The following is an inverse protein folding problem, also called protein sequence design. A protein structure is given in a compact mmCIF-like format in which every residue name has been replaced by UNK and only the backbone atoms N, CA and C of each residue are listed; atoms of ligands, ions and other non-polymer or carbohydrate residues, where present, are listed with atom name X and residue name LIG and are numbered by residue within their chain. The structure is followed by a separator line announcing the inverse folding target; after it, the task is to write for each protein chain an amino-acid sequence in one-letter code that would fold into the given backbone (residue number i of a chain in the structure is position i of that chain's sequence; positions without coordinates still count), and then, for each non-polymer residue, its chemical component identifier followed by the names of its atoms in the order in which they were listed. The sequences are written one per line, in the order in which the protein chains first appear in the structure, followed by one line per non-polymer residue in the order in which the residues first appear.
data_IF_251035391987
#
_entry.id   IF_251035391987
#
_cell.length_a   1.000
_cell.length_b   1.000
_cell.length_c   1.000
_cell.angle_alpha   90.00
_cell.angle_beta   90.00
_cell.angle_gamma   90.00
#
_symmetry.space_group_name_H-M   'P 1'
#
loop_
_entity.id
_entity.type
_entity.pdbx_description
1 polymer ?
#
# COMPACT_ATOMS: atom_id res chain seq x y z
N UNK A 1 -1.97 -30.62 -34.37
CA UNK A 1 -2.77 -29.31 -34.02
C UNK A 1 -2.72 -29.58 -33.04
N UNK A 2 -1.71 -28.54 -32.12
CA UNK A 2 -1.49 -28.45 -30.73
C UNK A 2 -2.94 -28.12 -29.78
N UNK A 3 -3.02 -28.77 -28.44
CA UNK A 3 -3.92 -28.57 -27.80
C UNK A 3 -2.76 -28.60 -25.91
N UNK A 4 -1.61 -27.94 -26.16
CA UNK A 4 -0.99 -27.62 -24.82
C UNK A 4 -2.06 -27.54 -24.05
N UNK A 5 -2.31 -27.77 -23.16
CA UNK A 5 -2.96 -27.69 -21.67
C UNK A 5 -2.31 -26.68 -21.11
N UNK A 6 -2.91 -25.36 -20.83
CA UNK A 6 -2.03 -24.26 -20.27
C UNK A 6 -2.04 -24.82 -18.87
N UNK A 7 -0.68 -25.35 -18.36
CA UNK A 7 -0.25 -25.14 -16.79
C UNK A 7 -0.87 -24.51 -16.10
N UNK A 8 -1.80 -24.14 -15.24
CA UNK A 8 -1.60 -23.09 -14.26
C UNK A 8 -0.02 -22.87 -13.76
N UNK A 9 0.19 -21.62 -13.27
CA UNK A 9 1.65 -21.09 -12.99
C UNK A 9 1.69 -21.18 -11.66
N UNK A 10 1.12 -22.37 -11.04
CA UNK A 10 1.27 -22.66 -9.37
C UNK A 10 2.83 -23.39 -9.54
N UNK A 11 3.47 -22.51 -9.16
CA UNK A 11 5.06 -22.81 -8.85
C UNK A 11 5.18 -24.00 -7.96
N UNK A 12 5.99 -25.31 -8.41
CA UNK A 12 5.98 -26.44 -7.68
C UNK A 12 6.34 -26.21 -6.20
N UNK A 13 5.86 -26.75 -5.14
CA UNK A 13 6.08 -26.40 -3.97
C UNK A 13 6.30 -28.08 -3.17
N UNK A 14 7.29 -27.96 -2.19
CA UNK A 14 7.92 -29.24 -1.24
C UNK A 14 7.87 -28.56 -0.08
N UNK A 15 8.38 -29.83 1.00
CA UNK A 15 7.91 -29.49 2.60
C UNK A 15 9.27 -29.17 2.79
N UNK A 16 9.24 -27.96 3.73
CA UNK A 16 10.70 -27.47 4.03
C UNK A 16 11.19 -28.33 4.68
N UNK A 17 12.91 -27.78 4.32
CA UNK A 17 13.80 -28.53 5.12
C UNK A 17 13.95 -28.05 6.57
N UNK A 18 14.28 -29.05 7.31
CA UNK A 18 14.66 -28.47 9.31
C UNK A 18 15.29 -27.36 9.09
N UNK A 19 16.72 -26.74 8.29
CA UNK A 19 17.15 -25.69 8.30
C UNK A 19 16.34 -24.77 8.01
N UNK A 20 15.16 -24.47 6.45
CA UNK A 20 13.90 -23.72 6.29
C UNK A 20 13.07 -23.51 7.45
N UNK A 21 12.91 -24.53 8.68
CA UNK A 21 12.00 -24.60 9.42
C UNK A 21 12.63 -23.74 10.46
N UNK A 22 13.46 -23.56 10.72
CA UNK A 22 14.11 -23.40 11.56
C UNK A 22 14.83 -21.74 11.52
N UNK A 23 15.27 -21.32 10.42
CA UNK A 23 15.31 -19.87 9.70
C UNK A 23 13.66 -19.21 9.88
N UNK A 24 13.08 -19.80 9.32
CA UNK A 24 11.68 -19.08 9.93
C UNK A 24 11.24 -18.92 11.02
N UNK A 25 11.35 -20.20 11.53
CA UNK A 25 10.89 -19.81 13.16
C UNK A 25 12.21 -18.57 14.27
N UNK A 26 12.76 -18.65 13.59
CA UNK A 26 13.59 -17.73 14.83
C UNK A 26 13.86 -16.18 14.07
N UNK A 27 13.57 -16.33 12.32
CA UNK A 27 12.89 -14.78 11.99
C UNK A 27 11.53 -14.48 12.72
N UNK A 28 10.56 -15.21 12.75
CA UNK A 28 9.45 -14.90 13.41
C UNK A 28 9.10 -14.43 14.38
N UNK A 29 9.81 -15.64 15.57
CA UNK A 29 10.23 -14.83 16.51
C UNK A 29 10.73 -13.35 16.82
N UNK A 30 12.22 -13.40 16.35
CA UNK A 30 12.57 -12.24 16.12
C UNK A 30 11.60 -11.22 15.79
N UNK A 31 10.97 -11.30 14.83
CA UNK A 31 10.19 -10.32 14.39
C UNK A 31 9.26 -9.55 15.54
N UNK A 32 8.36 -10.90 15.78
CA UNK A 32 7.38 -10.80 17.05
C UNK A 32 7.89 -9.84 18.62
N UNK A 33 9.38 -10.41 19.17
CA UNK A 33 9.96 -9.95 20.07
C UNK A 33 10.28 -8.47 19.73
N UNK A 34 10.96 -8.10 18.08
CA UNK A 34 11.00 -6.81 18.06
C UNK A 34 9.75 -5.64 18.24
N UNK A 35 8.71 -6.31 17.80
CA UNK A 35 7.43 -5.75 17.72
C UNK A 35 6.93 -5.55 19.09
N UNK A 36 7.09 -6.50 20.19
CA UNK A 36 6.30 -6.55 21.55
C UNK A 36 6.29 -5.42 22.40
N UNK A 37 7.39 -4.32 22.39
CA UNK A 37 7.89 -3.39 23.17
C UNK A 37 7.12 -2.26 22.34
N UNK A 38 6.11 -2.44 21.45
CA UNK A 38 5.31 -1.29 20.97
C UNK A 38 4.16 -0.83 21.79
N UNK A 39 3.73 0.62 22.41
CA UNK A 39 2.75 0.75 23.17
C UNK A 39 1.74 1.42 22.40
N UNK A 40 0.66 1.54 21.96
CA UNK A 40 -0.29 2.08 21.77
C UNK A 40 -1.73 1.32 22.44
N UNK A 41 -2.47 2.40 22.76
CA UNK A 41 -4.33 2.03 22.55
C UNK A 41 -4.99 1.80 21.45
N UNK A 42 -4.30 1.81 20.53
CA UNK A 42 -5.12 1.68 18.87
C UNK A 42 -5.03 0.24 19.10
N UNK A 43 -6.33 -0.12 18.28
CA UNK A 43 -6.50 -1.54 17.88
C UNK A 43 -6.00 -2.04 16.62
N UNK A 44 -5.64 -3.45 16.98
CA UNK A 44 -4.17 -4.09 16.18
C UNK A 44 -5.19 -4.71 14.78
N UNK A 45 -5.13 -3.92 13.67
CA UNK A 45 -6.01 -4.22 12.62
C UNK A 45 -5.43 -5.41 11.97
N UNK A 46 -4.31 -5.89 11.56
CA UNK A 46 -3.56 -6.82 11.24
C UNK A 46 -2.29 -7.47 11.47
N UNK A 47 -2.05 -8.58 11.21
CA UNK A 47 -0.71 -9.26 11.95
C UNK A 47 -0.41 -10.43 10.94
N UNK A 48 1.07 -10.35 10.54
CA UNK A 48 1.33 -11.33 9.51
C UNK A 48 2.42 -12.60 10.17
N UNK A 49 2.90 -13.59 10.08
CA UNK A 49 3.66 -14.10 10.74
C UNK A 49 2.98 -15.06 12.57
N UNK A 50 1.80 -15.42 12.17
CA UNK A 50 1.35 -15.90 12.81
C UNK A 50 1.21 -17.32 12.51
N UNK A 51 1.15 -17.73 10.80
CA UNK A 51 1.10 -18.75 10.50
C UNK A 51 2.40 -19.36 9.84
N UNK A 52 3.15 -20.28 10.01
CA UNK A 52 4.64 -20.87 8.88
C UNK A 52 3.99 -21.93 7.87
N UNK A 53 2.97 -21.74 6.89
CA UNK A 53 3.02 -23.03 5.93
C UNK A 53 4.69 -23.60 5.68
N UNK A 54 4.13 -25.65 5.93
CA UNK A 54 5.19 -26.16 5.94
C UNK A 54 5.85 -26.41 4.24
N UNK A 55 5.16 -25.93 3.56
CA UNK A 55 5.72 -25.58 2.27
C UNK A 55 6.70 -24.44 1.71
N UNK A 56 7.69 -24.45 0.61
CA UNK A 56 8.48 -23.74 -0.36
C UNK A 56 8.10 -24.26 -1.02
N UNK A 57 8.69 -23.12 -2.11
CA UNK A 57 8.75 -23.29 -3.65
C UNK A 57 10.01 -24.49 -3.41
N UNK A 58 9.64 -25.05 -5.05
CA UNK A 58 11.30 -25.72 -5.22
C UNK A 58 12.34 -25.12 -5.82
N UNK A 59 13.36 -25.39 -5.42
CA UNK A 59 14.66 -24.49 -5.96
C UNK A 59 15.38 -23.25 -5.22
N UNK A 60 13.94 -22.88 -3.67
CA UNK A 60 14.02 -21.73 -2.93
C UNK A 60 15.61 -21.73 -2.32
N UNK A 61 16.47 -22.99 -2.02
CA UNK A 61 17.74 -23.10 -1.64
C UNK A 61 19.10 -22.25 -3.03
N UNK A 62 18.34 -22.32 -3.59
CA UNK A 62 18.98 -21.12 -5.07
C UNK A 62 19.41 -19.66 -4.35
N UNK A 63 18.35 -19.19 -3.41
CA UNK A 63 18.07 -17.91 -3.44
C UNK A 63 18.35 -17.45 -1.60
N UNK A 64 18.54 -17.00 -1.16
CA UNK A 64 18.24 -15.80 0.11
C UNK A 64 16.73 -15.98 0.25
N UNK A 65 16.61 -17.04 1.63
CA UNK A 65 15.88 -17.29 2.12
C UNK A 65 14.64 -16.03 2.26
N UNK A 66 13.51 -15.43 1.63
CA UNK A 66 13.15 -14.20 2.67
C UNK A 66 12.00 -14.14 3.23
N UNK A 67 11.93 -13.62 4.40
CA UNK A 67 10.14 -13.30 4.57
C UNK A 67 9.96 -11.59 5.24
N UNK A 68 8.73 -11.54 5.53
CA UNK A 68 7.79 -10.46 5.08
C UNK A 68 6.93 -10.43 6.42
N UNK A 69 7.36 -9.78 7.64
CA UNK A 69 6.52 -9.93 8.52
C UNK A 69 5.68 -7.80 8.64
N UNK A 70 4.53 -8.02 8.79
CA UNK A 70 3.71 -6.94 9.02
C UNK A 70 2.94 -6.58 10.34
N UNK A 71 2.53 -5.59 10.43
CA UNK A 71 1.71 -5.13 11.77
C UNK A 71 0.96 -3.67 11.70
N UNK A 72 -0.24 -3.45 11.75
CA UNK A 72 -0.86 -2.31 11.57
C UNK A 72 -1.88 -2.43 13.01
N UNK A 73 -1.85 -1.10 13.39
CA UNK A 73 -2.97 -0.77 14.55
C UNK A 73 -3.94 0.57 13.63
N UNK A 74 -5.10 1.01 14.37
CA UNK A 74 -6.17 1.95 13.91
C UNK A 74 -6.47 2.60 14.98
N UNK A 75 -6.53 4.33 15.23
CA UNK A 75 -7.47 4.58 16.33
C UNK A 75 -9.19 4.91 15.21
N UNK A 76 -9.94 3.34 15.14
CA UNK A 76 -10.87 3.15 14.75
C UNK A 76 -11.81 4.35 15.46
N UNK A 77 -11.66 4.45 16.87
CA UNK A 77 -12.72 5.28 16.91
C UNK A 77 -12.00 6.93 16.57
N UNK A 78 -11.30 7.64 16.42
CA UNK A 78 -11.37 8.62 15.90
C UNK A 78 -11.55 8.83 14.30
N UNK A 79 -11.22 7.84 14.00
CA UNK A 79 -11.31 7.11 12.59
C UNK A 79 -12.77 7.18 12.19
N UNK A 80 -13.76 6.61 13.12
CA UNK A 80 -15.26 6.70 13.07
C UNK A 80 -15.99 8.56 13.22
N UNK A 81 -15.79 9.00 14.11
CA UNK A 81 -16.21 10.21 14.64
C UNK A 81 -15.38 11.56 13.73
N UNK A 82 -14.74 11.00 12.73
CA UNK A 82 -14.18 11.59 11.65
C UNK A 82 -15.38 11.34 10.20
N UNK A 83 -15.63 10.49 10.43
CA UNK A 83 -16.59 9.13 9.13
C UNK A 83 -17.98 9.95 9.22
N UNK A 84 -18.53 10.61 10.70
CA UNK A 84 -19.83 10.63 10.57
C UNK A 84 -19.77 12.38 10.50
N UNK A 85 -18.71 13.17 11.13
CA UNK A 85 -18.75 14.58 10.92
C UNK A 85 -18.13 15.00 9.31
N UNK A 86 -17.85 14.07 8.32
CA UNK A 86 -17.77 13.76 6.88
C UNK A 86 -19.66 14.08 6.24
N UNK A 87 -20.14 12.96 6.79
CA UNK A 87 -20.97 12.30 6.72
C UNK A 87 -22.04 12.90 6.70
N UNK A 88 -22.40 13.82 7.86
CA UNK A 88 -23.10 14.78 8.53
C UNK A 88 -22.67 16.66 7.67
N UNK A 89 -21.83 16.73 6.81
CA UNK A 89 -21.43 17.86 6.12
C UNK A 89 -21.83 16.87 4.53
N UNK A 90 -21.73 15.91 4.18
CA UNK A 90 -22.22 15.53 3.09
C UNK A 90 -23.48 15.89 2.86
N UNK A 91 -24.34 15.51 3.98
CA UNK A 91 -25.59 15.22 3.87
C UNK A 91 -26.23 16.89 3.76
N UNK A 92 -25.70 17.58 4.42
CA UNK A 92 -26.06 18.83 4.93
C UNK A 92 -26.07 19.61 2.68
N UNK A 93 -24.84 19.34 2.09
CA UNK A 93 -24.39 19.41 1.28
C UNK A 93 -25.26 18.52 -0.28
N UNK A 94 -26.05 17.83 0.11
CA UNK A 94 -26.98 16.73 -0.52
C UNK A 94 -28.18 17.94 -1.37
N UNK A 95 -28.80 18.64 -0.34
CA UNK A 95 -30.02 19.33 -1.24
C UNK A 95 -29.15 20.27 -2.66
N UNK A 96 -27.51 20.54 -2.64
CA UNK A 96 -26.97 21.32 -3.39
C UNK A 96 -26.80 20.62 -4.97
N UNK A 97 -26.16 18.96 -4.11
CA UNK A 97 -25.90 18.32 -5.28
C UNK A 97 -27.24 17.79 -5.81
N UNK A 98 -28.47 17.41 -5.32
CA UNK A 98 -29.67 17.18 -6.32
C UNK A 98 -30.06 18.22 -7.18
N UNK A 99 -30.08 19.96 -6.42
CA UNK A 99 -30.46 20.64 -7.54
C UNK A 99 -29.35 20.53 -8.68
N UNK A 100 -28.25 20.43 -8.75
CA UNK A 100 -27.51 20.17 -9.92
C UNK A 100 -27.51 18.90 -10.75
N UNK A 101 -27.93 17.81 -10.10
CA UNK A 101 -28.87 16.51 -10.85
C UNK A 101 -30.00 16.80 -11.54
N UNK A 102 -31.05 17.71 -11.20
CA UNK A 102 -32.34 18.36 -11.22
C UNK A 102 -32.27 18.97 -12.58
N UNK A 103 -31.21 20.13 -12.78
CA UNK A 103 -30.50 20.99 -14.05
C UNK A 103 -30.15 20.25 -14.77
N UNK A 104 -29.81 18.64 -14.84
CA UNK A 104 -29.04 17.84 -15.80
C UNK A 104 -30.09 17.13 -16.44
N UNK A 105 -29.66 17.62 -18.03
CA UNK A 105 -31.02 16.90 -19.32
C UNK A 105 -30.97 15.43 -19.70
N UNK A 106 -31.07 14.89 -18.44
CA UNK A 106 -31.21 13.32 -18.51
C UNK A 106 -32.07 13.42 -19.61
N UNK A 107 -32.81 14.09 -20.39
CA UNK A 107 -34.02 13.24 -20.97
C UNK A 107 -33.26 13.32 -22.66
N UNK A 108 -32.67 14.11 -22.77
CA UNK A 108 -31.59 14.65 -24.08
C UNK A 108 -30.56 13.05 -24.22
N UNK A 109 -30.20 12.32 -23.17
CA UNK A 109 -29.64 11.72 -23.32
C UNK A 109 -30.19 9.93 -23.30
N UNK A 110 -31.55 9.49 -23.12
CA UNK A 110 -32.35 8.86 -23.19
C UNK A 110 -33.12 8.91 -24.75
N UNK A 111 -33.21 9.78 -24.98
CA UNK A 111 -33.66 10.40 -26.88
C UNK A 111 -32.46 9.77 -27.53
N UNK A 112 -31.24 10.19 -27.20
CA UNK A 112 -30.13 9.47 -28.25
C UNK A 112 -29.97 8.44 -28.18
N UNK A 113 -29.91 7.76 -26.99
CA UNK A 113 -30.22 6.06 -26.68
C UNK A 113 -30.78 5.59 -27.44
N UNK A 114 -32.28 6.60 -27.75
CA UNK A 114 -33.29 5.85 -28.53
C UNK A 114 -32.98 5.43 -29.94
N UNK A 115 -32.39 6.77 -30.68
CA UNK A 115 -32.28 6.99 -31.72
C UNK A 115 -30.87 6.12 -32.27
N UNK A 116 -30.29 5.96 -30.81
CA UNK A 116 -28.74 5.04 -31.51
C UNK A 116 -29.49 3.52 -31.68
N UNK A 117 -30.43 2.95 -30.85
CA UNK A 117 -31.02 1.75 -31.23
C UNK A 117 -31.66 1.64 -32.09
N UNK A 118 -32.65 2.22 -32.50
CA UNK A 118 -33.74 2.56 -33.55
C UNK A 118 -32.35 2.25 -34.87
N UNK A 119 -31.48 2.84 -34.87
CA UNK A 119 -30.30 2.81 -36.17
C UNK A 119 -29.74 1.78 -35.97
N UNK A 120 -29.23 0.77 -34.86
CA UNK A 120 -28.79 -0.09 -35.15
C UNK A 120 -29.86 -1.57 -35.26
N UNK A 121 -31.05 -1.12 -35.14
CA UNK A 121 -32.49 -2.31 -35.69
C UNK A 121 -32.17 -1.78 -37.21
N UNK A 122 -31.76 -0.79 -37.61
CA UNK A 122 -32.26 -0.72 -38.86
C UNK A 122 -31.16 -1.06 -39.74
N UNK A 123 -29.94 -1.34 -38.90
CA UNK A 123 -28.58 -1.81 -40.02
C UNK A 123 -27.69 -0.38 -40.21
N UNK A 124 -28.31 0.81 -39.69
CA UNK A 124 -27.15 2.03 -40.18
C UNK A 124 -25.95 1.81 -39.03
N UNK A 125 -25.37 0.99 -39.74
CA UNK A 125 -23.70 1.40 -39.01
C UNK A 125 -23.07 2.88 -38.94
N UNK A 126 -23.54 3.72 -39.91
CA UNK A 126 -22.82 4.99 -40.28
C UNK A 126 -23.44 5.98 -39.51
N UNK A 127 -25.05 5.48 -39.48
CA UNK A 127 -25.63 6.60 -38.02
C UNK A 127 -25.25 6.22 -36.98
N UNK A 128 -25.51 4.82 -36.19
CA UNK A 128 -25.05 4.58 -35.39
C UNK A 128 -23.83 5.41 -34.60
N UNK A 129 -22.42 5.08 -35.49
CA UNK A 129 -21.27 6.04 -35.52
C UNK A 129 -21.36 7.28 -35.23
N UNK A 130 -22.36 7.83 -35.68
CA UNK A 130 -22.51 9.34 -35.68
C UNK A 130 -23.13 10.04 -34.11
N UNK A 131 -23.79 9.16 -33.86
CA UNK A 131 -24.90 9.26 -32.93
C UNK A 131 -24.13 8.63 -31.27
N UNK A 132 -23.18 7.78 -31.68
CA UNK A 132 -22.38 7.44 -30.70
C UNK A 132 -21.19 8.62 -29.99
N UNK A 133 -20.47 9.35 -31.62
CA UNK A 133 -19.44 10.53 -31.16
C UNK A 133 -20.23 11.51 -30.72
N UNK A 134 -21.57 11.98 -30.77
CA UNK A 134 -23.22 12.68 -29.90
C UNK A 134 -22.92 12.51 -28.38
N UNK A 135 -23.26 11.10 -28.01
CA UNK A 135 -23.05 10.67 -26.69
C UNK A 135 -22.04 10.87 -26.31
N UNK A 136 -20.34 10.95 -27.17
CA UNK A 136 -19.17 10.94 -25.91
C UNK A 136 -19.12 12.15 -25.79
N UNK A 137 -19.26 13.32 -26.60
CA UNK A 137 -19.75 14.97 -26.41
C UNK A 137 -20.13 15.18 -25.17
N UNK A 138 -21.66 14.71 -25.52
CA UNK A 138 -22.66 14.74 -24.14
C UNK A 138 -22.34 14.15 -23.44
N UNK A 139 -21.17 13.09 -22.93
CA UNK A 139 -20.68 12.23 -21.58
C UNK A 139 -19.97 13.16 -20.96
N UNK A 140 -18.90 14.10 -21.65
CA UNK A 140 -17.81 14.65 -21.70
C UNK A 140 -18.26 15.91 -20.90
N UNK A 141 -19.54 16.62 -21.40
CA UNK A 141 -20.22 17.79 -21.11
C UNK A 141 -20.98 17.66 -19.84
N UNK A 142 -21.36 16.44 -19.73
CA UNK A 142 -22.04 16.36 -18.24
C UNK A 142 -20.53 15.93 -17.18
N UNK A 143 -19.73 15.03 -17.59
CA UNK A 143 -18.53 14.89 -16.62
C UNK A 143 -18.26 16.04 -15.89
N UNK A 144 -17.52 17.35 -17.15
CA UNK A 144 -17.49 18.60 -16.66
C UNK A 144 -18.37 19.34 -15.90
N UNK A 145 -19.73 19.16 -16.36
CA UNK A 145 -20.92 19.60 -15.18
C UNK A 145 -20.73 18.93 -13.75
N UNK A 146 -20.45 18.31 -13.68
CA UNK A 146 -20.16 17.60 -11.95
C UNK A 146 -18.77 17.78 -11.32
N UNK A 147 -17.85 17.79 -12.14
CA UNK A 147 -16.44 18.22 -11.51
C UNK A 147 -16.28 18.82 -10.69
N UNK A 148 -16.87 20.29 -10.61
CA UNK A 148 -16.71 21.21 -9.14
C UNK A 148 -18.12 20.39 -8.13
N UNK A 149 -18.87 19.23 -8.28
CA UNK A 149 -19.52 18.73 -7.32
C UNK A 149 -18.39 17.66 -6.68
N UNK A 150 -17.98 17.22 -7.45
CA UNK A 150 -17.27 15.82 -7.30
C UNK A 150 -16.15 16.47 -6.56
N UNK A 151 -15.13 17.30 -6.87
CA UNK A 151 -14.09 18.74 -5.94
C UNK A 151 -14.68 18.66 -4.81
N UNK A 152 -16.02 19.10 -4.50
CA UNK A 152 -16.54 19.56 -3.39
C UNK A 152 -16.52 18.42 -2.37
N UNK A 153 -17.25 17.34 -3.16
CA UNK A 153 -16.80 16.01 -2.28
C UNK A 153 -15.92 15.68 -1.80
N UNK A 154 -14.87 15.75 -2.34
CA UNK A 154 -13.63 15.04 -2.38
C UNK A 154 -13.06 16.12 -1.18
N UNK A 155 -13.42 17.37 -1.12
CA UNK A 155 -12.77 18.63 -0.51
C UNK A 155 -13.46 18.20 1.07
N UNK A 156 -14.56 18.21 0.97
CA UNK A 156 -14.86 17.64 2.52
C UNK A 156 -14.71 16.44 2.84
N UNK A 157 -14.71 15.15 2.60
CA UNK A 157 -14.18 14.14 2.80
C UNK A 157 -12.62 14.21 3.70
N UNK A 158 -11.46 15.06 2.02
CA UNK A 158 -10.31 14.80 2.80
C UNK A 158 -10.46 15.91 3.98
N UNK A 159 -11.03 17.22 4.09
CA UNK A 159 -10.88 17.80 5.27
C UNK A 159 -11.11 17.24 7.02
N UNK A 160 -11.79 16.41 6.27
CA UNK A 160 -12.89 16.11 7.53
C UNK A 160 -12.12 14.64 7.84
N UNK A 161 -11.15 13.92 6.97
CA UNK A 161 -10.33 13.06 7.44
C UNK A 161 -9.18 13.22 8.11
N UNK A 162 -8.84 12.10 9.77
CA UNK A 162 -8.01 12.80 10.23
C UNK A 162 -6.40 12.43 10.17
N UNK A 163 -5.67 12.68 10.19
CA UNK A 163 -4.05 12.60 10.46
C UNK A 163 -3.98 11.75 11.49
N UNK A 164 -2.58 11.06 11.48
CA UNK A 164 -2.42 10.23 12.87
C UNK A 164 -3.12 9.29 13.10
N UNK A 165 -3.63 8.16 12.54
CA UNK A 165 -4.96 7.52 13.00
C UNK A 165 -4.44 5.72 12.70
N UNK A 166 -3.40 6.00 11.66
CA UNK A 166 -3.24 4.80 11.51
C UNK A 166 -1.45 4.31 11.35
N UNK A 167 -1.03 3.04 11.97
CA UNK A 167 0.32 3.01 12.09
C UNK A 167 0.66 1.43 11.79
N UNK A 168 1.69 1.50 10.72
CA UNK A 168 1.91 0.35 10.08
C UNK A 168 3.68 0.00 10.09
N UNK A 169 3.88 -1.21 10.82
CA UNK A 169 5.39 -1.68 10.93
C UNK A 169 5.46 -2.66 9.94
N UNK A 170 6.33 -2.43 9.13
CA UNK A 170 7.28 -4.11 8.24
C UNK A 170 7.81 -4.12 8.29
N UNK A 171 8.67 -5.34 8.58
CA UNK A 171 10.12 -5.70 8.54
C UNK A 171 10.29 -7.13 7.38
N UNK A 172 11.24 -6.65 6.74
CA UNK A 172 11.41 -7.37 5.27
C UNK A 172 13.15 -8.08 5.66
N UNK A 173 12.98 -9.51 5.45
CA UNK A 173 14.33 -9.95 5.77
C UNK A 173 14.70 -10.41 4.54
N UNK A 174 16.18 -10.29 4.12
CA UNK A 174 17.06 -10.57 2.91
C UNK A 174 16.50 -9.87 1.92
N UNK A 175 15.77 -8.46 2.00
CA UNK A 175 15.60 -7.54 1.38
C UNK A 175 16.74 -6.45 0.90
N UNK A 176 17.53 -6.45 -0.32
CA UNK A 176 18.59 -5.72 -0.83
C UNK A 176 18.59 -4.74 -1.34
N UNK A 177 17.34 -3.80 -2.16
CA UNK A 177 16.83 -2.85 -2.42
C UNK A 177 15.88 -1.93 -2.03
N UNK A 178 16.18 -0.89 -1.65
CA UNK A 178 15.48 0.34 -1.47
C UNK A 178 15.24 1.46 -2.48
N UNK A 179 13.82 1.88 -3.25
CA UNK A 179 13.97 2.88 -3.73
C UNK A 179 12.70 4.04 -3.13
N UNK A 180 13.46 5.01 -3.49
CA UNK A 180 12.87 6.28 -2.57
C UNK A 180 12.40 7.33 -3.85
N UNK A 181 10.59 7.21 -3.92
CA UNK A 181 9.73 8.21 -4.69
C UNK A 181 10.58 9.74 -4.49
N UNK A 182 10.98 10.47 -3.43
CA UNK A 182 11.78 11.51 -3.32
C UNK A 182 13.40 11.39 -2.04
N UNK A 183 14.06 12.18 -1.97
CA UNK A 183 15.12 11.77 -1.60
C UNK A 183 15.09 12.41 0.58
N UNK A 184 15.29 10.85 0.41
CA UNK A 184 14.80 10.82 2.17
C UNK A 184 15.86 12.01 3.21
N UNK A 185 14.52 12.30 4.14
CA UNK A 185 15.62 13.36 5.28
C UNK A 185 16.20 12.55 6.32
N UNK A 186 17.29 12.56 6.91
CA UNK A 186 18.19 11.55 7.60
C UNK A 186 18.63 11.70 8.79
N UNK A 187 18.04 10.78 9.77
CA UNK A 187 18.46 11.42 11.09
C UNK A 187 19.00 10.19 11.87
N UNK A 188 18.59 10.25 13.32
CA UNK A 188 19.21 9.30 14.23
C UNK A 188 18.44 8.56 15.18
N UNK A 189 18.00 7.76 15.34
CA UNK A 189 17.11 7.40 17.01
C UNK A 189 18.05 7.51 17.99
N UNK A 190 17.07 7.18 19.50
CA UNK A 190 17.79 7.66 20.46
C UNK A 190 19.60 6.82 20.47
N UNK A 191 18.92 5.56 20.26
CA UNK A 191 20.71 4.24 20.10
C UNK A 191 21.33 4.75 19.09
N UNK A 192 21.53 5.71 18.27
CA UNK A 192 22.01 6.45 17.49
C UNK A 192 22.18 5.83 15.84
N UNK A 193 21.18 4.63 15.39
CA UNK A 193 20.68 4.02 14.74
C UNK A 193 20.32 5.11 13.62
N UNK A 194 20.79 5.26 12.75
CA UNK A 194 20.12 5.88 11.45
C UNK A 194 18.83 5.53 10.69
N UNK A 195 17.64 6.72 10.41
CA UNK A 195 16.83 6.44 9.97
C UNK A 195 16.50 7.56 8.71
N UNK A 196 15.94 6.98 7.50
CA UNK A 196 15.46 7.66 6.28
C UNK A 196 14.24 7.40 6.23
N UNK A 197 13.48 8.79 6.49
CA UNK A 197 11.91 9.16 6.83
C UNK A 197 11.84 9.88 4.73
N UNK A 198 10.25 9.51 4.50
CA UNK A 198 9.83 9.85 2.97
C UNK A 198 8.75 10.46 3.37
N UNK A 199 8.40 11.86 3.15
CA UNK A 199 6.70 11.82 3.67
C UNK A 199 6.24 12.04 2.64
N UNK A 200 4.82 11.48 3.01
CA UNK A 200 3.71 11.03 2.03
C UNK A 200 2.42 11.84 2.73
N UNK A 201 1.79 12.50 1.98
CA UNK A 201 0.58 13.25 2.42
C UNK A 201 -0.41 12.99 1.03
N UNK A 202 -0.81 11.73 0.75
CA UNK A 202 -1.86 11.65 -0.38
C UNK A 202 -3.13 10.81 0.46
N UNK A 203 -4.14 11.21 -0.03
CA UNK A 203 -5.45 11.12 0.62
C UNK A 203 -6.24 9.65 -0.01
N UNK A 204 -5.98 8.31 0.26
CA UNK A 204 -6.09 7.11 -0.98
C UNK A 204 -7.64 7.03 -0.35
N UNK A 205 -9.05 7.18 -1.13
CA UNK A 205 -10.18 6.32 -0.30
C UNK A 205 -10.10 7.04 1.10
N UNK A 206 -10.08 8.18 1.60
CA UNK A 206 -10.90 8.50 2.31
C UNK A 206 -9.91 8.31 3.72
N UNK A 207 -8.59 8.06 3.94
CA UNK A 207 -7.36 7.69 4.44
C UNK A 207 -6.36 8.47 3.75
N UNK A 208 -5.80 9.27 5.20
CA UNK A 208 -4.12 9.59 4.85
C UNK A 208 -3.10 8.73 5.02
N UNK A 209 -2.72 8.64 3.92
CA UNK A 209 -1.13 7.97 3.77
C UNK A 209 0.11 9.07 4.57
N UNK A 210 0.22 8.71 5.46
CA UNK A 210 1.53 9.33 6.47
C UNK A 210 2.94 8.79 5.66
N UNK A 211 3.60 9.79 5.97
CA UNK A 211 5.53 9.36 5.63
C UNK A 211 5.67 8.28 6.47
N UNK A 212 6.34 7.37 5.94
CA UNK A 212 7.45 6.43 6.15
C UNK A 212 8.67 6.19 6.13
N UNK A 213 9.13 6.14 7.55
CA UNK A 213 10.08 6.08 8.43
C UNK A 213 10.82 4.65 8.38
N UNK A 214 12.16 4.60 7.32
CA UNK A 214 13.13 3.47 7.36
C UNK A 214 14.27 3.22 8.42
N UNK A 215 14.74 2.29 8.10
CA UNK A 215 15.73 1.53 9.28
C UNK A 215 16.52 0.31 8.28
N UNK A 216 17.77 0.53 8.29
CA UNK A 216 18.41 -0.54 7.25
C UNK A 216 19.40 -1.20 8.35
N UNK A 217 19.23 -2.67 8.58
CA UNK A 217 19.82 -3.32 9.55
C UNK A 217 21.01 -4.52 8.71
N UNK A 218 21.88 -4.45 8.92
CA UNK A 218 23.02 -5.28 8.12
C UNK A 218 24.24 -4.11 7.82
N UNK A 219 25.56 -4.79 7.85
CA UNK A 219 26.50 -3.97 7.26
C UNK A 219 26.46 -3.55 5.61
N UNK A 220 26.97 -3.21 5.36
CA UNK A 220 27.07 -2.51 4.02
C UNK A 220 26.34 -1.87 3.19
N UNK A 221 25.27 -1.72 4.15
CA UNK A 221 24.33 -1.10 3.04
C UNK A 221 24.82 0.34 2.80
N UNK A 222 24.51 0.77 1.21
CA UNK A 222 24.86 1.63 0.76
C UNK A 222 23.85 3.20 -0.02
N UNK A 223 23.34 4.06 0.18
CA UNK A 223 22.84 5.22 -0.43
C UNK A 223 23.14 5.12 -1.91
N UNK A 224 22.15 5.40 -2.67
CA UNK A 224 23.08 5.69 -4.18
C UNK A 224 21.94 6.64 -4.98
N UNK A 225 22.27 6.77 -6.13
CA UNK A 225 21.01 6.88 -7.10
C UNK A 225 20.92 5.35 -8.14
N UNK A 226 19.85 5.15 -8.40
CA UNK A 226 19.84 4.32 -9.76
C UNK A 226 18.33 5.74 -10.80
N UNK A 227 19.36 6.14 -12.05
CA UNK A 227 18.67 7.25 -12.61
C UNK A 227 18.64 8.36 -11.76
N UNK A 228 16.79 8.74 -11.48
CA UNK A 228 16.66 9.92 -10.55
C UNK A 228 16.10 9.56 -9.36
N UNK A 229 15.78 8.47 -9.06
CA UNK A 229 15.74 7.89 -7.56
C UNK A 229 16.34 7.65 -6.68
N UNK A 230 16.57 7.98 -5.81
CA UNK A 230 17.34 7.43 -3.81
C UNK A 230 17.32 6.37 -3.93
N UNK A 231 18.24 5.59 -3.83
CA UNK A 231 18.00 4.57 -3.45
C UNK A 231 18.93 3.82 -2.23
N UNK A 232 18.53 2.86 -1.47
CA UNK A 232 19.42 2.41 -0.60
C UNK A 232 19.49 0.76 -1.09
N UNK A 233 20.91 0.38 -1.46
CA UNK A 233 21.36 -1.23 -1.59
C UNK A 233 22.37 -1.64 -0.73
N UNK A 234 22.47 -3.06 -1.01
CA UNK A 234 22.94 -3.87 0.04
C UNK A 234 23.23 -5.12 -0.63
N UNK A 235 25.21 -5.62 -1.17
CA UNK A 235 25.33 -7.07 -1.76
C UNK A 235 24.57 -8.39 -1.55
N UNK A 236 23.95 -9.12 -2.34
CA UNK A 236 23.38 -10.05 -2.21
C UNK A 236 24.13 -11.33 -1.47
N UNK A 237 25.36 -11.02 -1.73
CA UNK A 237 26.70 -11.95 -1.38
C UNK A 237 26.45 -13.28 -1.83
N UNK A 238 26.39 -13.81 -2.77
CA UNK A 238 25.51 -15.22 -3.54
C UNK A 238 26.27 -16.65 -3.09
N UNK A 239 27.49 -16.23 -2.54
CA UNK A 239 28.63 -17.21 -1.51
C UNK A 239 27.97 -17.67 0.14
N UNK A 240 26.99 -16.72 0.73
CA UNK A 240 26.63 -17.63 1.79
C UNK A 240 25.43 -17.89 1.82
N UNK A 241 25.38 -19.18 2.90
CA UNK A 241 24.30 -19.84 3.09
C UNK A 241 22.65 -19.07 2.58
N UNK A 242 22.24 -20.22 2.08
CA UNK A 242 20.50 -19.62 1.61
C UNK A 242 19.60 -19.47 2.80
N UNK A 243 19.55 -19.63 3.67
CA UNK A 243 19.14 -19.97 4.93
C UNK A 243 19.83 -19.12 6.17
N UNK A 244 20.46 -17.87 5.57
CA UNK A 244 21.02 -16.61 6.58
C UNK A 244 20.61 -15.60 6.48
N UNK A 245 20.40 -14.66 7.64
CA UNK A 245 19.24 -13.24 7.10
C UNK A 245 20.85 -12.79 6.73
N UNK A 246 20.84 -11.52 5.93
CA UNK A 246 21.97 -11.11 5.42
C UNK A 246 21.82 -9.16 5.56
N UNK A 247 20.41 -8.61 5.00
CA UNK A 247 19.71 -7.65 5.35
C UNK A 247 18.48 -7.52 6.00
N UNK A 248 17.96 -6.58 6.61
CA UNK A 248 16.74 -6.02 7.39
C UNK A 248 16.20 -4.61 6.89
N UNK A 249 15.47 -5.06 6.31
CA UNK A 249 14.86 -3.58 6.66
C UNK A 249 13.56 -3.28 7.72
N UNK A 250 13.77 -2.59 7.93
CA UNK A 250 12.29 -2.21 9.30
C UNK A 250 12.00 -0.59 8.39
N UNK A 251 10.28 -0.66 8.37
CA UNK A 251 9.80 0.63 7.81
C UNK A 251 8.25 0.90 8.63
N UNK A 252 8.13 2.46 9.11
CA UNK A 252 7.31 2.26 10.20
C UNK A 252 6.26 3.38 9.02
N UNK A 253 5.02 3.69 8.59
CA UNK A 253 4.37 3.85 7.82
C UNK A 253 3.36 4.83 9.19
N UNK A 254 3.40 5.85 9.62
CA UNK A 254 2.68 6.81 10.36
C UNK A 254 3.25 8.80 10.35
N UNK A 255 2.36 9.36 11.24
CA UNK A 255 3.11 10.44 11.20
C UNK A 255 4.72 10.59 11.78
N UNK A 256 5.68 11.60 11.63
CA UNK A 256 6.75 11.58 11.75
C UNK A 256 7.10 11.18 13.55
N UNK A 257 6.74 11.50 14.23
CA UNK A 257 6.71 11.75 15.63
C UNK A 257 6.43 10.55 16.33
N UNK A 258 5.22 9.54 15.87
CA UNK A 258 4.85 8.32 16.48
C UNK A 258 5.73 7.10 15.36
N UNK A 259 5.84 7.43 14.32
CA UNK A 259 7.22 6.67 13.34
C UNK A 259 8.61 6.52 14.04
N UNK A 260 8.79 7.81 14.63
CA UNK A 260 10.09 7.85 15.73
C UNK A 260 9.62 7.14 17.16
N UNK A 261 8.70 7.61 18.19
CA UNK A 261 8.48 6.79 19.23
C UNK A 261 8.40 5.33 19.18
N UNK A 262 7.91 4.90 17.84
CA UNK A 262 7.55 3.15 17.43
C UNK A 262 9.21 2.58 17.17
N UNK A 263 10.38 2.97 16.54
CA UNK A 263 11.09 2.82 16.38
C UNK A 263 12.04 2.74 17.43
N UNK A 264 11.75 3.20 18.37
CA UNK A 264 12.89 3.54 19.60
C UNK A 264 11.83 2.47 20.73
N UNK A 265 10.44 2.32 20.54
CA UNK A 265 10.15 1.08 21.84
C UNK A 265 10.52 -0.22 20.84
N UNK A 266 10.54 -0.17 19.58
CA UNK A 266 11.24 -1.68 19.14
C UNK A 266 12.39 -2.23 19.64
N UNK A 267 12.47 -3.57 19.86
CA UNK A 267 13.52 -4.17 20.39
C UNK A 267 14.34 -4.42 19.34
N UNK A 268 15.38 -3.63 18.75
CA UNK A 268 16.03 -3.86 17.59
C UNK A 268 16.97 -4.73 17.44
N UNK A 269 17.44 -5.04 18.75
CA UNK A 269 18.76 -5.68 19.10
C UNK A 269 18.08 -7.73 18.58
N UNK A 270 16.89 -7.99 18.79
CA UNK A 270 16.41 -8.87 18.28
C UNK A 270 16.54 -8.76 16.88
N UNK A 271 16.23 -7.85 15.76
CA UNK A 271 16.88 -8.00 14.77
C UNK A 271 18.17 -8.11 14.37
N UNK A 272 19.03 -7.29 15.02
CA UNK A 272 20.54 -7.23 14.69
C UNK A 272 20.96 -8.33 15.05
N UNK A 273 20.46 -9.29 16.14
CA UNK A 273 20.85 -10.33 16.24
C UNK A 273 20.76 -11.70 15.38
N UNK A 274 20.07 -11.39 14.33
CA UNK A 274 19.69 -12.40 13.36
C UNK A 274 20.37 -12.48 12.33
N UNK A 275 21.19 -11.29 12.18
CA UNK A 275 22.19 -11.24 10.75
C UNK A 275 23.76 -11.88 11.20
N UNK A 276 24.04 -12.33 10.05
CA UNK A 276 25.06 -13.52 10.15
C UNK A 276 26.28 -12.88 8.70
#
# INVERSE_FOLDING_TARGET
MLLAATLFADSATRLKTDTEKTFFDEVIQACQSATAGIKTTWEEGSRSGDENDDRITEDSEKYPLVHYFNISWADNKRIDEARQKADQKLEAFAPEMQKQVENTDTKAFEELAAKIGKAAEAGDMAEVTRLQKEAEVMAKQMEEGYKPMNQKVESIIEKNMPHDVRMTVRIAINKFYESFNQEPQTGKLSDGTSFYRVEDSRNNNGTWIEGTTFIFLGNEWKAGKDNELSIMQHPEHADKPYASVRSIVVSVEADSKRALDTLNSMNLSALKGLIK
#
